data_IF_434665349030
#
_entry.id   IF_434665349030
#
_cell.length_a   1.000
_cell.length_b   1.000
_cell.length_c   1.000
_cell.angle_alpha   90.00
_cell.angle_beta   90.00
_cell.angle_gamma   90.00
#
_symmetry.space_group_name_H-M   'P 1'
#
loop_
_entity.id
_entity.type
_entity.pdbx_description
1 polymer ?
#
# COMPACT_ATOMS: atom_id res chain seq x y z
N UNK A 1 -22.98 -14.11 -0.89
CA UNK A 1 -22.56 -14.30 -2.58
C UNK A 1 -21.37 -14.29 -2.02
N UNK A 2 -20.20 -15.11 -2.51
CA UNK A 2 -18.97 -14.51 -2.29
C UNK A 2 -18.42 -14.94 -4.33
N UNK A 3 -17.21 -13.94 -3.93
CA UNK A 3 -16.45 -13.69 -4.90
C UNK A 3 -14.88 -14.21 -4.62
N UNK A 4 -14.31 -15.08 -4.73
CA UNK A 4 -13.00 -15.33 -4.48
C UNK A 4 -11.95 -15.40 -5.53
N UNK A 5 -11.86 -14.76 -7.19
CA UNK A 5 -11.11 -14.98 -7.58
C UNK A 5 -10.62 -13.27 -7.63
N UNK A 6 -9.60 -12.62 -7.17
CA UNK A 6 -9.19 -11.51 -7.07
C UNK A 6 -7.81 -11.17 -7.42
N UNK A 7 -7.37 -11.28 -8.70
CA UNK A 7 -6.20 -11.29 -8.93
C UNK A 7 -5.01 -10.08 -8.40
N UNK A 8 -3.76 -10.81 -8.08
CA UNK A 8 -2.99 -9.38 -7.78
C UNK A 8 -2.96 -8.21 -8.56
N UNK A 9 -3.20 -7.33 -8.29
CA UNK A 9 -3.05 -5.82 -9.36
C UNK A 9 -4.03 -5.76 -10.02
N UNK A 10 -5.51 -5.98 -8.95
CA UNK A 10 -6.79 -6.18 -10.23
C UNK A 10 -7.08 -5.35 -11.41
N UNK A 11 -7.98 -5.36 -12.26
CA UNK A 11 -8.23 -4.40 -13.51
C UNK A 11 -9.30 -3.89 -12.69
N UNK A 12 -9.46 -2.49 -13.75
CA UNK A 12 -11.06 -2.16 -13.49
C UNK A 12 -12.12 -2.67 -14.21
N UNK A 13 -11.93 -3.29 -15.31
CA UNK A 13 -12.59 -4.52 -16.05
C UNK A 13 -13.25 -5.66 -15.07
N UNK A 14 -12.56 -5.94 -14.15
CA UNK A 14 -12.02 -6.96 -13.46
C UNK A 14 -13.52 -6.83 -12.07
N UNK A 15 -13.13 -5.56 -11.86
CA UNK A 15 -14.46 -4.59 -11.05
C UNK A 15 -15.23 -4.42 -11.82
N UNK A 16 -15.50 -4.12 -12.52
CA UNK A 16 -17.07 -3.67 -13.31
C UNK A 16 -17.43 -5.07 -14.15
N UNK A 17 -16.83 -5.81 -14.27
CA UNK A 17 -17.23 -7.19 -14.37
C UNK A 17 -18.44 -7.50 -12.91
N UNK A 18 -17.74 -7.57 -11.32
CA UNK A 18 -18.58 -8.04 -10.42
C UNK A 18 -19.74 -6.80 -9.96
N UNK A 19 -19.17 -5.50 -10.36
CA UNK A 19 -20.51 -4.90 -10.56
C UNK A 19 -21.54 -5.21 -11.41
N UNK A 20 -21.17 -5.63 -12.72
CA UNK A 20 -22.58 -6.01 -13.22
C UNK A 20 -23.30 -7.56 -12.93
N UNK A 21 -22.71 -8.19 -12.38
CA UNK A 21 -23.07 -9.20 -11.56
C UNK A 21 -23.66 -9.57 -10.23
N UNK A 22 -23.40 -8.89 -9.94
CA UNK A 22 -24.37 -8.09 -8.67
C UNK A 22 -25.07 -7.63 -8.32
N UNK A 23 -25.12 -6.37 -9.41
CA UNK A 23 -26.19 -5.29 -8.85
C UNK A 23 -27.22 -5.02 -8.99
N UNK A 24 -28.33 -6.04 -9.57
CA UNK A 24 -29.50 -6.74 -9.67
C UNK A 24 -29.94 -7.51 -8.16
N UNK A 25 -28.69 -7.47 -7.12
CA UNK A 25 -28.94 -8.84 -6.25
C UNK A 25 -29.11 -7.83 -5.25
N UNK A 26 -29.85 -8.69 -4.19
CA UNK A 26 -30.62 -8.13 -2.64
C UNK A 26 -29.81 -7.92 -1.80
N UNK A 27 -28.57 -7.18 -1.25
CA UNK A 27 -27.85 -7.29 -0.24
C UNK A 27 -27.35 -5.72 0.26
N UNK A 28 -26.94 -5.51 1.70
CA UNK A 28 -26.80 -4.20 2.30
C UNK A 28 -25.03 -3.69 2.06
N UNK A 29 -24.23 -4.64 2.40
CA UNK A 29 -22.78 -4.44 2.61
C UNK A 29 -22.27 -5.11 1.58
N UNK A 30 -20.75 -4.80 1.20
CA UNK A 30 -19.39 -5.69 0.68
C UNK A 30 -18.52 -5.98 1.58
N UNK A 31 -18.04 -7.03 1.98
CA UNK A 31 -16.96 -7.18 3.17
C UNK A 31 -16.00 -7.44 1.89
N UNK A 32 -14.68 -6.86 2.14
CA UNK A 32 -13.95 -6.85 1.30
C UNK A 32 -12.65 -7.97 2.46
N UNK A 33 -12.28 -8.92 1.94
CA UNK A 33 -11.24 -9.57 3.06
C UNK A 33 -10.22 -10.01 2.50
N UNK A 34 -9.08 -9.68 2.69
CA UNK A 34 -7.76 -10.17 2.18
C UNK A 34 -6.36 -8.96 2.05
N UNK A 35 -5.75 -8.90 1.08
CA UNK A 35 -4.33 -8.40 0.80
C UNK A 35 -5.30 -6.70 0.25
N UNK A 36 -4.93 -5.63 -0.07
CA UNK A 36 -5.22 -4.78 -0.73
C UNK A 36 -5.64 -5.08 -1.73
N UNK A 37 -4.87 -5.89 -2.66
CA UNK A 37 -6.27 -5.87 -4.32
C UNK A 37 -7.38 -6.38 -4.15
N UNK A 38 -8.05 -7.02 -2.92
CA UNK A 38 -9.14 -7.45 -2.86
C UNK A 38 -9.30 -6.64 -1.78
N UNK A 39 -8.69 -5.62 -0.80
CA UNK A 39 -9.60 -4.41 -0.29
C UNK A 39 -10.18 -3.40 -1.92
N UNK A 40 -9.39 -3.31 -2.31
CA UNK A 40 -9.56 -2.00 -3.46
C UNK A 40 -10.59 -2.53 -4.07
N UNK A 41 -10.92 -3.75 -4.58
CA UNK A 41 -12.04 -4.09 -5.16
C UNK A 41 -13.18 -3.97 -4.97
N UNK A 42 -13.05 -4.43 -3.39
CA UNK A 42 -14.37 -3.96 -2.87
C UNK A 42 -15.01 -2.99 -2.26
N UNK A 43 -13.83 -1.92 -1.64
CA UNK A 43 -14.07 -0.51 -1.69
C UNK A 43 -14.98 0.10 -3.36
N UNK A 44 -13.97 -0.33 -4.03
CA UNK A 44 -14.70 0.49 -5.59
C UNK A 44 -15.83 -0.21 -5.93
N UNK A 45 -15.68 -1.51 -5.46
CA UNK A 45 -17.19 -1.51 -6.22
C UNK A 45 -18.18 -1.33 -5.14
N UNK A 46 -18.63 -1.34 -3.56
CA UNK A 46 -19.30 -0.84 -2.90
C UNK A 46 -19.39 0.21 -3.22
N UNK A 47 -18.41 1.67 -3.28
CA UNK A 47 -18.93 2.97 -3.72
C UNK A 47 -19.81 3.28 -5.02
N UNK A 48 -19.25 2.19 -6.21
CA UNK A 48 -19.83 2.35 -7.42
C UNK A 48 -21.40 1.87 -7.38
N UNK A 49 -21.94 0.79 -6.22
CA UNK A 49 -23.44 -0.08 -5.95
C UNK A 49 -23.76 1.24 -4.50
N UNK A 50 -23.72 2.19 -4.36
CA UNK A 50 -23.49 2.71 -3.32
C UNK A 50 -24.06 1.59 -1.99
N UNK A 51 -22.76 0.64 -1.60
CA UNK A 51 -23.66 -0.19 -0.12
C UNK A 51 -22.26 0.34 0.68
N UNK A 52 -22.70 -0.25 2.30
CA UNK A 52 -21.97 -0.06 3.09
C UNK A 52 -19.98 -1.64 2.46
N UNK A 53 -19.30 -0.47 3.17
CA UNK A 53 -18.44 -1.01 3.27
C UNK A 53 -17.19 -1.66 4.06
N UNK A 54 -16.87 -2.85 4.56
CA UNK A 54 -16.53 -3.77 5.98
C UNK A 54 -14.73 -4.15 5.27
N UNK A 55 -13.89 -3.81 5.83
CA UNK A 55 -12.70 -4.03 5.50
C UNK A 55 -11.60 -5.07 6.53
N UNK A 56 -11.42 -6.56 6.19
CA UNK A 56 -10.45 -7.02 6.96
C UNK A 56 -9.25 -7.59 6.12
N UNK A 57 -8.56 -6.56 6.51
CA UNK A 57 -6.68 -6.70 5.78
C UNK A 57 -6.50 -8.33 6.36
N UNK A 58 -5.82 -9.19 5.80
CA UNK A 58 -4.96 -10.27 6.03
C UNK A 58 -3.40 -10.28 5.86
N UNK A 59 -3.22 -8.83 4.68
CA UNK A 59 -2.06 -8.25 4.89
C UNK A 59 -1.84 -6.98 5.55
N UNK A 60 -0.83 -6.52 6.09
CA UNK A 60 -0.57 -5.50 6.08
C UNK A 60 0.57 -4.19 6.15
N UNK A 61 0.09 -3.56 4.90
CA UNK A 61 1.56 -2.67 4.52
C UNK A 61 0.54 -1.78 3.52
N UNK A 62 -0.52 -1.82 2.71
CA UNK A 62 -1.44 -1.14 1.76
C UNK A 62 -2.17 -0.23 2.60
N UNK A 63 -2.70 0.09 3.74
CA UNK A 63 -3.30 0.82 4.49
C UNK A 63 -4.83 1.11 3.80
N UNK A 64 -5.32 0.24 2.41
CA UNK A 64 -6.48 0.35 1.85
C UNK A 64 -7.38 0.22 3.05
N UNK A 65 -7.55 -0.65 4.14
CA UNK A 65 -8.68 -0.61 4.99
C UNK A 65 -9.41 0.79 5.60
N UNK A 66 -8.48 1.94 5.53
CA UNK A 66 -8.61 3.12 5.89
C UNK A 66 -8.19 4.26 4.87
N UNK A 67 -8.22 4.08 4.16
CA UNK A 67 -7.40 4.99 3.14
C UNK A 67 -8.78 5.25 2.42
N UNK A 68 -9.31 6.38 1.52
CA UNK A 68 -10.32 6.66 0.18
C UNK A 68 -9.30 6.62 -1.17
N UNK A 69 -8.16 5.64 -0.91
CA UNK A 69 -7.66 5.12 -2.08
C UNK A 69 -8.30 3.69 -2.73
N UNK A 70 -8.64 3.65 -3.72
CA UNK A 70 -8.77 2.02 -4.42
C UNK A 70 -7.50 2.03 -5.60
N UNK A 71 -6.84 1.07 -6.18
CA UNK A 71 -5.65 0.81 -6.73
C UNK A 71 -6.09 -0.30 -8.02
N UNK A 72 -6.68 0.18 -9.09
CA UNK A 72 -7.01 -0.60 -10.03
C UNK A 72 -5.99 -0.67 -11.78
N UNK A 73 -6.22 -1.22 -12.42
CA UNK A 73 -5.21 -1.50 -13.80
C UNK A 73 -5.73 -0.48 -14.46
N UNK A 74 -5.82 0.04 -15.36
CA UNK A 74 -6.88 0.71 -16.54
C UNK A 74 -5.60 0.94 -17.34
N UNK A 75 -5.94 -0.28 -18.67
CA UNK A 75 -5.10 -0.06 -19.91
C UNK A 75 -3.48 -0.55 -19.02
N UNK A 76 -3.41 -1.63 -18.59
CA UNK A 76 -2.43 -2.53 -18.25
C UNK A 76 -1.75 -1.32 -17.25
N UNK A 77 -1.93 -0.06 -16.51
CA UNK A 77 -1.20 0.80 -15.96
C UNK A 77 -1.99 0.77 -14.34
N UNK A 78 -1.02 0.97 -13.75
CA UNK A 78 -1.62 1.28 -12.27
C UNK A 78 -2.28 2.13 -12.13
N UNK A 79 -3.89 2.81 -11.92
CA UNK A 79 -4.54 4.10 -11.42
C UNK A 79 -5.14 3.87 -10.24
N UNK A 80 -4.51 4.95 -9.35
CA UNK A 80 -5.70 5.01 -8.21
C UNK A 80 -6.72 6.29 -7.96
N UNK A 81 -7.95 5.50 -7.91
CA UNK A 81 -9.38 6.11 -7.63
C UNK A 81 -9.47 6.91 -6.10
N UNK A 82 -9.59 8.38 -6.07
CA UNK A 82 -9.35 8.87 -4.46
C UNK A 82 -10.89 9.85 -4.66
N UNK A 83 -11.97 9.04 -3.31
CA UNK A 83 -12.41 9.50 -3.14
C UNK A 83 -13.20 9.15 -1.90
N UNK A 84 -13.70 10.34 -0.67
CA UNK A 84 -14.00 10.06 0.01
C UNK A 84 -15.24 8.89 0.74
N UNK A 85 -16.13 8.43 -0.37
CA UNK A 85 -16.91 6.93 -0.61
C UNK A 85 -16.45 6.18 -0.71
N UNK A 86 -15.33 6.35 -1.25
CA UNK A 86 -14.17 4.87 -1.18
C UNK A 86 -13.65 4.35 0.32
N UNK A 87 -13.44 5.54 1.29
CA UNK A 87 -13.65 4.52 2.87
C UNK A 87 -14.23 4.02 3.39
N UNK A 88 -13.60 3.07 3.68
CA UNK A 88 -14.40 2.14 4.35
C UNK A 88 -15.04 2.27 5.69
N UNK A 89 -16.65 1.82 5.70
CA UNK A 89 -17.23 2.08 6.49
C UNK A 89 -17.18 1.41 8.33
N UNK A 90 -16.43 0.52 7.90
CA UNK A 90 -15.69 -0.58 9.30
C UNK A 90 -14.66 -1.04 8.43
N UNK A 91 -13.59 -1.03 9.20
CA UNK A 91 -12.26 -1.54 9.04
C UNK A 91 -11.88 -2.63 10.54
N UNK A 92 -11.62 -3.69 10.33
CA UNK A 92 -11.70 -4.73 11.11
C UNK A 92 -10.10 -5.01 11.27
N UNK A 93 -9.68 -4.73 12.37
CA UNK A 93 -7.66 -5.16 12.15
C UNK A 93 -7.93 -5.91 13.54
N UNK A 94 -7.45 -7.12 12.72
CA UNK A 94 -7.30 -8.23 13.93
C UNK A 94 -5.37 -8.65 13.56
N UNK A 95 -4.92 -8.35 14.64
CA UNK A 95 -3.16 -9.65 13.77
C UNK A 95 -3.04 -11.10 14.13
N UNK A 96 -4.21 -12.04 14.49
CA UNK A 96 -4.36 -13.07 13.82
C UNK A 96 -4.04 -13.82 12.38
N UNK A 97 -4.74 -12.60 11.80
CA UNK A 97 -4.81 -12.74 9.99
C UNK A 97 -3.30 -12.66 9.83
N UNK A 98 -2.23 -12.07 10.45
CA UNK A 98 -1.01 -12.27 10.08
C UNK A 98 -0.06 -13.15 10.82
N UNK A 99 -0.55 -14.33 11.86
CA UNK A 99 0.21 -14.92 12.20
C UNK A 99 1.02 -15.77 11.52
N UNK A 100 0.03 -16.67 10.25
CA UNK A 100 0.38 -18.02 9.60
C UNK A 100 0.60 -17.40 8.07
N UNK A 101 1.03 -16.21 7.76
CA UNK A 101 1.23 -15.02 6.65
C UNK A 101 2.59 -15.84 6.47
N UNK A 102 3.03 -16.35 5.31
CA UNK A 102 4.43 -16.28 4.76
C UNK A 102 5.37 -15.38 5.13
N UNK A 103 6.65 -15.62 5.72
CA UNK A 103 8.18 -14.44 6.22
C UNK A 103 7.59 -13.61 5.42
N UNK A 104 7.84 -13.79 3.69
CA UNK A 104 8.44 -12.79 2.66
C UNK A 104 7.22 -11.62 2.29
N UNK A 105 5.87 -12.43 2.67
CA UNK A 105 4.61 -11.64 2.39
C UNK A 105 4.43 -10.81 3.19
N UNK A 106 4.93 -11.37 4.82
CA UNK A 106 4.72 -9.93 5.92
C UNK A 106 6.40 -9.51 6.28
N UNK A 107 7.58 -9.49 5.37
CA UNK A 107 8.47 -8.62 5.49
C UNK A 107 8.23 -7.63 4.30
N UNK A 108 7.62 -8.07 2.87
CA UNK A 108 6.96 -7.13 1.94
C UNK A 108 6.34 -5.98 2.42
N UNK A 109 5.23 -6.72 2.94
CA UNK A 109 4.48 -5.76 3.18
C UNK A 109 4.68 -4.75 4.47
N UNK A 110 5.27 -5.18 5.70
CA UNK A 110 6.02 -4.28 6.39
C UNK A 110 6.90 -3.21 5.87
N UNK A 111 7.87 -3.25 4.83
CA UNK A 111 8.58 -2.48 4.09
C UNK A 111 8.12 -1.23 3.38
N UNK A 112 6.68 -1.80 2.47
CA UNK A 112 5.91 -1.03 1.99
C UNK A 112 5.21 -0.01 2.56
N UNK A 113 4.75 -0.16 4.19
CA UNK A 113 4.14 0.12 5.13
C UNK A 113 4.84 1.50 5.78
N UNK A 114 6.33 0.80 6.26
CA UNK A 114 7.78 1.35 6.44
C UNK A 114 7.92 2.79 5.18
N UNK A 115 7.96 2.33 4.05
CA UNK A 115 8.47 3.30 2.73
C UNK A 115 7.04 4.26 2.84
N UNK A 116 5.98 3.68 2.81
CA UNK A 116 4.59 5.18 2.91
C UNK A 116 4.56 5.88 4.24
N UNK A 117 4.75 5.24 5.33
CA UNK A 117 4.89 6.20 6.25
C UNK A 117 5.99 7.42 6.29
N UNK A 118 7.35 7.18 6.03
CA UNK A 118 8.21 7.75 6.06
C UNK A 118 8.51 8.66 4.75
N UNK A 119 7.91 8.51 3.75
CA UNK A 119 7.71 9.16 2.43
C UNK A 119 6.53 10.19 3.09
N UNK A 120 5.30 9.97 3.59
CA UNK A 120 4.07 10.76 4.04
C UNK A 120 5.09 11.47 5.17
N UNK A 121 5.70 11.37 5.92
CA UNK A 121 6.09 11.98 6.63
C UNK A 121 6.85 12.83 6.14
N UNK A 122 7.91 13.08 4.86
CA UNK A 122 8.79 14.03 4.08
C UNK A 122 7.90 15.09 3.14
N UNK A 123 6.58 14.39 3.20
CA UNK A 123 5.90 15.01 1.73
C UNK A 123 5.66 16.06 2.13
N UNK A 124 5.31 17.44 1.21
CA UNK A 124 4.72 19.13 0.73
C UNK A 124 3.18 18.61 1.56
N UNK A 125 2.55 17.83 1.15
CA UNK A 125 1.20 17.42 1.86
C UNK A 125 1.08 17.15 3.90
N UNK A 126 2.38 16.83 4.14
CA UNK A 126 2.21 16.59 5.36
C UNK A 126 2.05 17.50 6.27
N UNK A 127 1.38 17.27 7.61
CA UNK A 127 1.31 18.26 8.74
C UNK A 127 1.31 17.74 9.74
N UNK A 128 0.82 18.62 10.76
CA UNK A 128 1.79 18.03 12.18
C UNK A 128 0.37 16.79 12.75
N UNK A 129 -0.78 16.68 12.66
CA UNK A 129 -1.16 15.44 12.57
C UNK A 129 -0.23 13.87 11.80
N UNK A 130 -0.47 14.09 10.28
CA UNK A 130 0.04 13.00 9.66
C UNK A 130 1.68 12.63 9.89
N UNK A 131 2.58 13.86 10.67
CA UNK A 131 3.84 13.44 11.14
C UNK A 131 3.83 12.61 12.28
N UNK A 132 2.95 12.75 12.91
CA UNK A 132 2.64 12.20 14.25
C UNK A 132 2.32 10.51 13.78
N UNK A 133 1.58 10.40 13.14
CA UNK A 133 0.97 9.24 13.08
C UNK A 133 1.62 8.18 11.86
N UNK A 134 2.70 9.05 10.93
CA UNK A 134 3.60 8.31 9.84
C UNK A 134 4.87 7.91 11.28
N UNK A 135 5.30 8.33 12.34
CA UNK A 135 6.81 8.41 12.66
C UNK A 135 6.08 7.56 13.86
N UNK A 136 5.31 7.04 14.70
CA UNK A 136 4.28 6.61 15.39
C UNK A 136 4.42 4.82 14.61
N UNK A 137 4.29 5.00 13.51
CA UNK A 137 3.96 3.76 12.44
C UNK A 137 5.48 3.42 12.55
N UNK A 138 6.44 4.12 11.73
CA UNK A 138 7.30 3.89 11.69
C UNK A 138 8.05 2.87 12.91
N UNK A 139 8.05 3.87 13.95
CA UNK A 139 8.82 3.08 15.42
C UNK A 139 8.01 1.68 15.59
N UNK A 140 6.50 1.43 15.46
CA UNK A 140 5.53 0.47 15.63
C UNK A 140 6.51 -1.05 14.68
N UNK A 141 6.23 -0.29 13.60
CA UNK A 141 6.87 -1.16 12.58
C UNK A 141 8.23 -1.72 12.38
N UNK A 142 8.72 -0.71 12.90
CA UNK A 142 10.31 -1.03 12.68
C UNK A 142 10.82 -2.41 13.84
N UNK A 143 10.29 -2.37 15.25
CA UNK A 143 10.47 -2.67 16.41
C UNK A 143 9.44 -4.16 16.31
N UNK A 144 8.06 -4.00 15.89
CA UNK A 144 7.09 -4.63 15.53
C UNK A 144 7.81 -6.30 14.22
N UNK A 145 8.56 -5.81 13.30
CA UNK A 145 9.11 -6.94 12.43
C UNK A 145 10.27 -7.41 12.78
N UNK A 146 11.09 -6.68 14.05
CA UNK A 146 12.32 -7.49 14.32
C UNK A 146 12.21 -8.37 15.40
N UNK A 147 11.31 -7.80 16.43
CA UNK A 147 10.67 -8.44 17.60
C UNK A 147 9.94 -9.73 17.10
N UNK A 148 8.73 -9.88 16.00
CA UNK A 148 8.26 -10.48 15.73
C UNK A 148 7.19 -10.45 16.58
N UNK A 149 6.43 -8.95 16.58
CA UNK A 149 4.95 -8.67 17.29
C UNK A 149 4.15 -8.41 16.47
N UNK A 150 3.14 -8.87 15.99
CA UNK A 150 2.62 -8.64 15.08
C UNK A 150 0.94 -8.46 15.88
N UNK A 151 0.87 -7.81 17.01
CA UNK A 151 0.35 -6.52 17.08
C UNK A 151 0.87 -5.24 16.57
N UNK A 152 2.24 -4.94 17.28
CA UNK A 152 3.14 -3.93 16.79
C UNK A 152 3.26 -3.67 14.98
N UNK A 153 2.54 -4.88 14.08
CA UNK A 153 2.76 -4.55 12.73
C UNK A 153 2.03 -3.83 12.52
N UNK A 154 0.61 -4.84 13.26
CA UNK A 154 -0.91 -4.29 12.63
C UNK A 154 -0.89 -2.91 12.59
N UNK A 155 -1.16 -2.67 14.08
CA UNK A 155 -1.13 -1.21 14.58
C UNK A 155 -0.01 -0.30 13.89
N UNK A 156 0.97 -0.57 13.09
CA UNK A 156 1.87 0.16 12.82
C UNK A 156 1.17 0.66 11.47
N UNK A 157 0.91 -0.67 11.32
CA UNK A 157 0.66 -0.84 9.46
C UNK A 157 -1.10 0.51 9.47
N UNK A 158 -2.08 0.43 10.18
CA UNK A 158 -3.16 1.45 10.51
C UNK A 158 -2.91 2.67 10.03
N UNK A 159 -1.55 2.81 11.35
CA UNK A 159 -1.18 4.33 11.56
C UNK A 159 -0.64 4.65 10.73
N UNK A 160 0.40 4.26 10.00
CA UNK A 160 0.59 4.36 8.67
C UNK A 160 -0.63 4.60 7.57
N UNK A 161 -1.24 3.87 7.24
CA UNK A 161 -2.75 4.18 6.30
C UNK A 161 -3.59 5.40 6.99
N UNK A 162 -3.48 6.06 8.11
CA UNK A 162 -4.16 7.12 8.10
C UNK A 162 -3.24 8.31 8.10
N UNK A 163 -1.88 8.00 8.03
CA UNK A 163 -0.88 9.35 8.15
C UNK A 163 -0.90 9.43 6.51
N UNK A 164 -0.37 8.18 5.97
CA UNK A 164 -0.23 8.62 4.75
C UNK A 164 -1.42 8.75 3.72
N UNK A 165 -2.97 8.21 3.70
CA UNK A 165 -4.01 8.45 3.22
C UNK A 165 -4.11 10.14 3.40
N UNK A 166 -3.83 10.99 4.36
CA UNK A 166 -4.07 12.14 4.41
C UNK A 166 -3.33 12.88 4.20
N UNK A 167 -1.76 12.22 3.43
CA UNK A 167 -0.84 13.21 3.04
C UNK A 167 -0.25 12.77 1.32
N UNK A 168 0.92 11.71 1.08
CA UNK A 168 0.80 11.45 0.16
C UNK A 168 2.75 10.47 0.49
N UNK A 169 2.55 9.83 -0.80
CA UNK A 169 3.92 8.98 -1.19
C UNK A 169 4.73 9.78 -2.02
N UNK A 170 5.90 9.81 -2.16
CA UNK A 170 6.64 10.50 -2.81
C UNK A 170 7.76 9.57 -3.59
N UNK A 171 8.94 10.12 -4.00
CA UNK A 171 10.07 9.53 -4.82
C UNK A 171 10.32 8.25 -4.87
N UNK A 172 10.22 7.20 -3.47
CA UNK A 172 10.60 6.02 -3.82
C UNK A 172 9.32 4.95 -4.16
N UNK A 173 8.39 5.93 -4.09
CA UNK A 173 7.10 4.86 -4.81
C UNK A 173 6.99 4.93 -6.49
N UNK A 174 7.11 6.41 -6.70
CA UNK A 174 7.59 6.69 -7.93
C UNK A 174 8.35 5.56 -9.00
N UNK A 175 10.02 5.66 -8.44
CA UNK A 175 10.94 4.59 -8.25
C UNK A 175 10.21 3.54 -8.66
N UNK A 176 9.41 2.89 -7.64
CA UNK A 176 9.28 1.71 -7.26
C UNK A 176 8.06 0.75 -8.93
N UNK A 177 7.20 1.56 -9.26
CA UNK A 177 6.57 1.62 -10.28
C UNK A 177 7.59 1.07 -11.67
N UNK A 178 8.97 1.11 -11.91
CA UNK A 178 9.54 0.91 -12.58
C UNK A 178 10.20 -0.67 -12.64
N UNK A 179 10.11 -1.11 -11.49
CA UNK A 179 11.04 -2.40 -10.66
C UNK A 179 9.50 -3.23 -11.09
N UNK A 180 8.40 -2.95 -10.49
CA UNK A 180 7.22 -3.30 -10.25
C UNK A 180 6.69 -3.78 -11.61
N UNK A 181 6.90 -3.07 -12.73
CA UNK A 181 6.30 -3.59 -14.25
C UNK A 181 7.28 -4.43 -14.69
N UNK A 182 9.00 -4.59 -14.02
CA UNK A 182 9.52 -6.21 -14.40
C UNK A 182 8.82 -7.52 -13.75
N UNK A 183 7.75 -7.30 -12.73
CA UNK A 183 7.36 -8.41 -12.06
C UNK A 183 7.78 -8.41 -10.73
N UNK A 184 8.98 -7.13 -9.99
CA UNK A 184 9.03 -7.43 -8.41
C UNK A 184 8.38 -6.93 -7.94
N UNK A 185 8.54 -7.77 -6.46
CA UNK A 185 6.94 -7.11 -5.89
C UNK A 185 7.06 -5.96 -5.39
N UNK A 186 5.87 -5.29 -5.16
CA UNK A 186 6.03 -3.53 -4.68
C UNK A 186 7.13 -3.57 -3.37
N UNK A 187 6.60 -4.30 -2.25
CA UNK A 187 7.67 -3.74 -1.25
C UNK A 187 9.10 -4.37 -1.10
N UNK A 188 9.63 -5.29 -2.12
CA UNK A 188 10.49 -5.69 -2.77
C UNK A 188 11.29 -4.44 -2.95
N UNK A 189 10.98 -3.97 -4.20
CA UNK A 189 11.18 -2.52 -4.85
C UNK A 189 11.04 -1.40 -4.17
N UNK A 190 10.58 -1.26 -2.80
CA UNK A 190 10.36 -0.23 -1.99
C UNK A 190 11.32 -0.29 -1.34
N UNK A 191 12.33 -1.27 -0.65
CA UNK A 191 13.94 -1.42 0.31
C UNK A 191 14.42 -0.66 -0.36
N UNK A 192 14.71 -1.33 -1.96
CA UNK A 192 15.69 -0.42 -2.27
C UNK A 192 15.74 0.94 -2.45
N UNK A 193 14.58 1.42 -3.32
CA UNK A 193 13.61 3.07 -4.05
C UNK A 193 13.49 3.72 -2.93
N UNK A 194 13.28 3.17 -1.44
CA UNK A 194 12.71 4.49 -0.77
C UNK A 194 14.15 4.64 0.43
N UNK A 195 14.95 3.78 0.42
CA UNK A 195 16.17 4.14 0.66
C UNK A 195 16.76 5.26 -0.08
N UNK A 196 17.21 4.85 -1.49
CA UNK A 196 17.78 5.70 -2.23
C UNK A 196 16.76 7.15 -2.24
N UNK A 197 15.48 6.79 -2.56
CA UNK A 197 14.74 8.28 -2.26
C UNK A 197 15.17 9.06 -0.76
N UNK A 198 15.28 8.61 0.08
CA UNK A 198 15.32 9.23 1.09
C UNK A 198 17.03 9.88 1.60
N UNK A 199 18.35 9.09 1.32
CA UNK A 199 19.70 9.48 0.68
C UNK A 199 19.02 11.11 0.31
N UNK A 200 19.10 10.64 -1.43
CA UNK A 200 18.59 11.83 -1.87
C UNK A 200 18.01 13.73 -1.45
N UNK A 201 16.46 12.97 -0.71
CA UNK A 201 15.87 13.47 -0.03
C UNK A 201 16.40 14.27 1.51
N UNK A 202 17.68 13.73 1.97
CA UNK A 202 18.11 13.65 3.45
C UNK A 202 17.17 13.53 4.57
N UNK A 203 16.31 12.92 3.83
CA UNK A 203 15.38 12.34 5.12
C UNK A 203 15.88 11.90 6.39
N UNK A 204 15.69 12.37 7.54
CA UNK A 204 15.43 11.54 8.54
C UNK A 204 15.53 10.39 9.58
N UNK A 205 14.77 10.07 8.29
CA UNK A 205 14.62 8.54 8.30
C UNK A 205 15.73 7.56 7.55
N UNK A 206 16.19 8.20 6.74
CA UNK A 206 17.61 7.39 5.70
C UNK A 206 18.44 6.43 7.10
N UNK A 207 18.99 6.76 7.45
CA UNK A 207 19.94 5.85 8.59
C UNK A 207 18.92 4.34 8.73
N UNK A 208 17.68 5.06 9.77
CA UNK A 208 17.21 3.72 9.99
C UNK A 208 16.66 2.78 9.24
N UNK A 209 15.42 3.21 8.27
CA UNK A 209 15.39 2.40 7.01
C UNK A 209 15.97 2.20 6.00
N UNK A 210 17.23 2.15 5.63
CA UNK A 210 18.55 1.64 5.25
C UNK A 210 18.79 0.34 5.77
N UNK A 211 19.34 0.03 7.45
CA UNK A 211 19.29 -0.58 7.87
C UNK A 211 18.95 -1.38 8.60
N UNK A 212 17.30 -0.80 8.25
CA UNK A 212 16.18 -2.05 8.32
C UNK A 212 15.74 -2.81 7.29
N UNK A 213 16.28 -2.46 6.19
CA UNK A 213 16.29 -3.26 4.77
C UNK A 213 17.52 -4.49 4.65
N UNK A 214 18.97 -3.68 5.78
CA UNK A 214 19.61 -4.92 5.79
C UNK A 214 19.32 -5.95 6.47
N UNK A 215 18.97 -5.42 7.65
CA UNK A 215 18.33 -6.48 8.38
C UNK A 215 17.70 -7.44 7.97
N UNK A 216 16.43 -7.11 7.17
CA UNK A 216 15.53 -8.06 6.28
C UNK A 216 16.24 -8.73 5.43
N UNK A 217 17.54 -8.85 4.69
CA UNK A 217 17.89 -9.31 3.99
C UNK A 217 17.18 -9.38 2.52
N UNK A 218 16.97 -8.33 2.11
CA UNK A 218 15.96 -8.22 0.63
C UNK A 218 17.26 -8.82 -0.84
N UNK A 219 16.75 -9.74 -1.15
CA UNK A 219 17.91 -10.13 -2.28
C UNK A 219 18.14 -8.99 -3.22
N UNK A 220 19.01 -8.41 -3.61
CA UNK A 220 19.49 -7.86 -5.02
C UNK A 220 18.79 -7.84 -5.75
N UNK A 221 17.96 -6.26 -6.51
CA UNK A 221 16.92 -6.46 -7.55
C UNK A 221 18.21 -5.55 -8.80
N UNK A 222 18.20 -5.72 -9.85
CA UNK A 222 18.39 -5.19 -11.46
C UNK A 222 17.07 -5.11 -11.95
N UNK A 223 17.39 -3.90 -13.07
CA UNK A 223 16.78 -3.14 -14.07
C UNK A 223 16.90 -4.26 -15.35
N UNK A 224 15.97 -4.58 -16.09
CA UNK A 224 16.48 -5.53 -17.55
C UNK A 224 16.15 -4.13 -18.51
N UNK A 225 15.74 -2.64 -17.82
CA UNK A 225 15.85 -2.15 -19.26
C UNK A 225 16.83 -1.05 -18.95
N UNK A 226 17.09 -0.01 -19.92
CA UNK A 226 17.58 1.23 -19.62
C UNK A 226 17.32 2.41 -18.59
N UNK A 227 17.80 3.03 -18.21
CA UNK A 227 17.92 4.39 -17.30
C UNK A 227 16.78 5.65 -17.98
N UNK A 228 17.11 5.59 -19.72
CA UNK A 228 16.70 6.43 -20.08
C UNK A 228 14.78 5.90 -20.01
N UNK A 229 14.83 4.47 -20.61
CA UNK A 229 13.16 4.07 -20.13
C UNK A 229 12.93 4.38 -18.83
N UNK A 230 13.44 3.77 -18.21
CA UNK A 230 13.46 3.64 -16.74
C UNK A 230 12.53 5.30 -16.54
N UNK A 231 13.59 6.48 -16.30
CA UNK A 231 13.01 7.46 -16.59
C UNK A 231 11.35 8.28 -17.34
N UNK A 232 11.56 7.64 -18.10
CA UNK A 232 10.20 7.87 -19.16
C UNK A 232 8.98 7.37 -18.41
N UNK A 233 9.31 6.36 -17.25
CA UNK A 233 8.39 6.12 -16.82
C UNK A 233 7.79 6.87 -15.56
N UNK A 234 8.59 7.37 -14.77
CA UNK A 234 8.35 8.27 -13.12
C UNK A 234 7.91 10.05 -13.93
N UNK A 235 9.06 10.19 -15.04
CA UNK A 235 8.47 11.45 -15.36
C UNK A 235 7.31 12.12 -15.57
N UNK A 236 6.54 11.40 -15.88
CA UNK A 236 4.99 11.71 -15.77
C UNK A 236 3.98 11.57 -14.47
N UNK A 237 4.83 11.20 -13.64
CA UNK A 237 4.51 10.53 -12.41
C UNK A 237 4.57 12.48 -11.56
N UNK A 238 4.03 12.97 -11.95
CA UNK A 238 3.94 14.93 -11.05
C UNK A 238 3.42 14.55 -9.52
N UNK A 239 3.06 13.60 -9.02
CA UNK A 239 2.45 13.72 -7.99
C UNK A 239 3.11 13.37 -7.09
N UNK A 240 4.12 11.93 -7.06
CA UNK A 240 5.11 11.36 -6.63
C UNK A 240 6.55 12.11 -6.49
N UNK A 241 6.54 13.18 -7.38
CA UNK A 241 7.89 13.97 -7.53
C UNK A 241 8.03 15.22 -6.66
N UNK A 242 6.51 15.51 -6.53
CA UNK A 242 6.90 16.57 -5.73
C UNK A 242 6.84 16.93 -4.07
#
# INVERSE_FOLDING_TARGET
MVFDNVESNPSLEAAEKIISDFQNSDFSHIIGIGGGSSMDVAKYCAFKMNKLKIMIPTTFGSGSEVTRISVLKVNNKKKSFHDDGIIADIAMVDSHFIENSNNEIIRNSVIDACAQCTEAYDSKLANMYTKFLCNAAFDLLEDGIITKNYEKIVMGSLLDGLGFGNSSTTLGHALSYVYSNEGISHGHALAFTTSVAHKFNGSKFYERFHNLVKKLDFPKISLNQSLENAAAIIIPDKKHLD
#
